data_IF_250410218035
#
_entry.id   IF_250410218035
#
_cell.length_a   1.000
_cell.length_b   1.000
_cell.length_c   1.000
_cell.angle_alpha   90.00
_cell.angle_beta   90.00
_cell.angle_gamma   90.00
#
_symmetry.space_group_name_H-M   'P 1'
#
loop_
_entity.id
_entity.type
_entity.pdbx_description
1 polymer ?
#
# COMPACT_ATOMS: atom_id res chain seq x y z
N UNK A 1 19.24 -14.09 -9.21
CA UNK A 1 17.68 -13.33 -9.14
C UNK A 1 17.24 -12.37 -8.20
N UNK A 2 17.27 -11.28 -8.43
CA UNK A 2 16.65 -10.64 -7.56
C UNK A 2 15.04 -11.04 -7.06
N UNK A 3 14.86 -11.35 -5.63
CA UNK A 3 13.46 -11.85 -5.42
C UNK A 3 12.64 -10.68 -5.51
N UNK A 4 11.66 -10.13 -5.95
CA UNK A 4 10.58 -9.65 -6.09
C UNK A 4 9.86 -9.01 -4.60
N UNK A 5 9.42 -8.35 -4.32
CA UNK A 5 9.10 -8.26 -2.24
C UNK A 5 7.44 -8.80 -3.11
N UNK A 6 6.67 -9.91 -2.45
CA UNK A 6 5.13 -9.86 -2.82
C UNK A 6 4.60 -8.76 -1.81
N UNK A 7 3.31 -8.27 -2.77
CA UNK A 7 2.08 -7.47 -2.07
C UNK A 7 1.57 -8.37 -0.91
N UNK A 8 1.26 -7.51 0.16
CA UNK A 8 0.96 -8.19 1.51
C UNK A 8 -0.40 -6.97 1.66
N UNK A 9 -1.25 -7.35 2.56
CA UNK A 9 -2.44 -6.74 3.38
C UNK A 9 -2.26 -6.62 4.66
N UNK A 10 -2.23 -5.50 5.23
CA UNK A 10 -2.05 -5.21 7.03
C UNK A 10 -3.23 -4.87 7.48
N UNK A 11 -3.26 -5.33 8.63
CA UNK A 11 -3.75 -5.50 9.50
C UNK A 11 -4.45 -4.77 10.84
N UNK A 12 -4.52 -3.82 11.24
CA UNK A 12 -4.16 -2.72 12.22
C UNK A 12 -5.63 -3.18 13.23
N UNK A 13 -5.54 -3.46 14.66
CA UNK A 13 -6.86 -4.03 15.54
C UNK A 13 -6.45 -4.32 16.80
N UNK A 14 -7.40 -3.74 17.17
CA UNK A 14 -6.88 -4.01 18.71
C UNK A 14 -6.85 -5.40 19.27
N UNK A 15 -7.68 -6.11 19.19
CA UNK A 15 -7.87 -7.97 19.34
C UNK A 15 -7.10 -8.67 18.19
N UNK A 16 -6.00 -8.60 18.19
CA UNK A 16 -5.43 -9.30 16.81
C UNK A 16 -5.36 -10.89 16.81
N UNK A 17 -5.54 -11.26 17.41
CA UNK A 17 -5.81 -13.06 17.80
C UNK A 17 -7.15 -13.22 17.53
N UNK A 18 -8.22 -12.16 18.23
CA UNK A 18 -9.74 -13.07 17.67
C UNK A 18 -10.05 -12.32 16.49
N UNK A 19 -9.20 -11.14 16.08
CA UNK A 19 -9.24 -10.64 14.11
C UNK A 19 -9.02 -11.64 13.61
N UNK A 20 -7.76 -12.25 13.67
CA UNK A 20 -6.90 -13.21 12.86
C UNK A 20 -8.47 -14.22 13.05
N UNK A 21 -8.84 -14.81 14.20
CA UNK A 21 -9.82 -16.29 14.02
C UNK A 21 -10.87 -15.69 13.15
N UNK A 22 -11.45 -14.60 13.59
CA UNK A 22 -12.53 -14.36 12.85
C UNK A 22 -12.45 -14.57 11.23
N UNK A 23 -11.22 -13.58 10.69
CA UNK A 23 -10.94 -13.99 9.31
C UNK A 23 -10.25 -15.17 9.02
N UNK A 24 -9.91 -16.04 9.46
CA UNK A 24 -10.12 -17.85 9.63
C UNK A 24 -11.49 -18.55 9.52
N UNK A 25 -11.96 -17.82 10.16
CA UNK A 25 -13.81 -18.59 10.13
C UNK A 25 -14.43 -17.56 8.86
N UNK A 26 -14.15 -16.58 8.72
CA UNK A 26 -15.42 -16.40 7.82
C UNK A 26 -15.15 -17.03 6.48
N UNK A 27 -16.27 -17.67 5.86
CA UNK A 27 -16.26 -18.99 4.76
C UNK A 27 -15.55 -17.42 3.55
N UNK A 28 -16.31 -16.37 3.63
CA UNK A 28 -15.77 -15.26 2.69
C UNK A 28 -14.43 -14.95 2.13
N UNK A 29 -13.53 -15.21 3.11
CA UNK A 29 -12.40 -15.00 3.39
C UNK A 29 -11.36 -16.55 2.27
N UNK A 30 -11.81 -17.16 2.34
CA UNK A 30 -11.27 -18.72 2.21
C UNK A 30 -10.43 -18.33 1.10
N UNK A 31 -10.87 -18.05 0.16
CA UNK A 31 -10.02 -17.95 -1.43
C UNK A 31 -9.12 -16.66 -1.19
N UNK A 32 -9.06 -15.83 -0.01
CA UNK A 32 -7.76 -15.24 0.12
C UNK A 32 -6.89 -15.71 1.01
N UNK A 33 -7.41 -16.41 1.84
CA UNK A 33 -6.04 -17.59 2.79
C UNK A 33 -5.66 -18.24 1.98
N UNK A 34 -6.59 -18.62 0.84
CA UNK A 34 -5.30 -19.66 -0.16
C UNK A 34 -4.25 -18.86 -0.68
N UNK A 35 -4.25 -17.58 -0.66
CA UNK A 35 -3.46 -16.68 -1.83
C UNK A 35 -2.17 -16.16 -0.87
N UNK A 36 -2.80 -16.29 0.65
CA UNK A 36 -1.94 -15.41 1.69
C UNK A 36 -0.66 -17.00 1.38
N UNK A 37 0.45 -16.37 1.20
CA UNK A 37 2.23 -17.09 1.59
C UNK A 37 2.30 -17.27 2.92
N UNK A 38 2.28 -15.95 3.42
CA UNK A 38 2.71 -16.02 5.21
C UNK A 38 1.89 -15.00 6.08
N UNK A 39 1.53 -15.45 7.33
CA UNK A 39 1.48 -14.32 7.96
C UNK A 39 2.07 -13.38 9.07
N UNK A 40 2.89 -12.39 9.53
CA UNK A 40 3.52 -11.76 10.02
C UNK A 40 3.10 -10.75 11.15
N UNK A 41 3.43 -10.01 12.28
CA UNK A 41 3.53 -9.16 12.74
C UNK A 41 4.26 -8.31 12.75
N UNK A 42 3.92 -6.78 12.87
CA UNK A 42 5.04 -5.81 12.77
C UNK A 42 5.37 -5.65 14.41
N UNK A 43 6.54 -4.82 14.25
CA UNK A 43 6.50 -4.40 15.91
C UNK A 43 5.33 -3.21 16.12
N UNK A 44 4.24 -2.65 15.72
CA UNK A 44 3.58 -2.04 16.38
C UNK A 44 2.36 -3.28 16.76
N UNK A 45 2.41 -4.26 16.65
CA UNK A 45 1.54 -5.75 16.48
C UNK A 45 0.20 -6.03 15.70
N UNK A 46 0.88 -5.04 14.37
CA UNK A 46 -0.52 -5.11 13.28
C UNK A 46 0.01 -6.44 12.40
N UNK A 47 -1.18 -7.27 11.77
CA UNK A 47 -0.80 -8.56 11.26
C UNK A 47 -0.70 -7.77 9.84
N UNK A 48 0.71 -8.57 9.13
CA UNK A 48 0.83 -8.93 8.19
C UNK A 48 0.60 -9.65 7.16
N UNK A 49 -0.29 -10.04 6.42
CA UNK A 49 -0.93 -11.20 5.16
C UNK A 49 0.16 -10.73 4.28
N UNK A 50 1.37 -11.86 4.10
CA UNK A 50 2.05 -11.92 2.55
C UNK A 50 1.34 -12.76 1.76
N UNK A 51 1.42 -12.67 0.22
CA UNK A 51 0.25 -12.95 -0.64
C UNK A 51 1.66 -13.46 -1.46
N UNK A 52 0.94 -14.67 -2.19
CA UNK A 52 1.51 -15.53 -3.15
C UNK A 52 1.99 -14.44 -4.47
N UNK A 53 3.18 -15.04 -4.89
CA UNK A 53 3.86 -14.26 -6.24
C UNK A 53 2.53 -13.92 -7.47
N UNK A 54 2.00 -13.14 -7.93
CA UNK A 54 1.34 -12.63 -9.04
C UNK A 54 -0.21 -12.52 -8.26
N UNK A 55 -0.18 -12.45 -7.04
CA UNK A 55 -1.74 -12.05 -6.28
C UNK A 55 -1.74 -10.20 -6.30
N UNK A 56 -2.30 -9.40 -6.39
CA UNK A 56 -2.69 -8.24 -6.01
C UNK A 56 -3.29 -8.32 -4.76
N UNK A 57 -2.79 -7.21 -3.68
CA UNK A 57 -3.37 -6.87 -2.09
C UNK A 57 -4.30 -6.12 -2.73
N UNK A 58 -4.65 -5.57 -3.98
CA UNK A 58 -6.15 -4.52 -4.07
C UNK A 58 -7.27 -5.43 -3.97
N UNK A 59 -7.34 -6.97 -4.69
CA UNK A 59 -8.50 -7.35 -4.69
C UNK A 59 -9.22 -7.99 -3.44
N UNK A 60 -8.38 -8.20 -2.73
CA UNK A 60 -9.11 -8.46 -1.21
C UNK A 60 -9.28 -7.43 -0.07
N UNK A 61 -8.66 -6.01 -0.85
CA UNK A 61 -8.80 -4.91 0.32
C UNK A 61 -10.64 -4.52 0.76
N UNK A 62 -11.33 -4.69 0.06
CA UNK A 62 -13.01 -4.38 0.54
C UNK A 62 -13.29 -5.55 1.25
N UNK A 63 -13.16 -6.61 0.92
CA UNK A 63 -13.47 -7.97 1.32
C UNK A 63 -12.87 -8.08 2.44
N UNK A 64 -11.35 -7.82 2.73
CA UNK A 64 -11.42 -7.93 4.38
C UNK A 64 -11.65 -6.69 4.97
N UNK A 65 -11.65 -5.37 4.85
CA UNK A 65 -12.53 -4.21 5.63
C UNK A 65 -13.77 -5.03 5.96
N UNK A 66 -14.45 -5.60 4.69
CA UNK A 66 -15.92 -5.75 5.47
C UNK A 66 -16.27 -7.29 6.85
N UNK A 67 -15.09 -7.49 6.38
CA UNK A 67 -14.70 -8.73 7.32
C UNK A 67 -14.29 -8.59 8.67
N UNK A 68 -13.50 -7.87 8.97
CA UNK A 68 -12.58 -6.86 9.72
C UNK A 68 -13.69 -6.00 10.56
N UNK A 69 -14.52 -5.05 9.79
CA UNK A 69 -15.64 -4.08 10.71
C UNK A 69 -14.75 -3.23 10.29
N UNK A 70 -14.49 -2.23 10.09
CA UNK A 70 -13.78 -0.97 9.89
C UNK A 70 -12.85 -0.21 8.40
N UNK A 71 -12.94 0.92 8.00
CA UNK A 71 -12.23 1.42 6.96
C UNK A 71 -10.95 1.79 7.44
N UNK A 72 -10.38 1.86 8.38
CA UNK A 72 -8.99 1.93 8.76
C UNK A 72 -7.68 1.46 9.51
N UNK A 73 -8.81 0.19 9.72
CA UNK A 73 -7.76 -1.33 9.91
C UNK A 73 -7.52 -2.12 8.67
N UNK A 74 -7.38 -1.92 7.59
CA UNK A 74 -7.28 -2.32 6.50
C UNK A 74 -6.18 -1.67 5.69
N UNK A 75 -4.66 -2.07 5.10
CA UNK A 75 -4.24 -1.14 4.03
C UNK A 75 -3.45 -2.56 3.16
N UNK A 76 -3.71 -1.68 1.95
CA UNK A 76 -2.62 -2.48 0.90
C UNK A 76 -1.01 -2.16 1.32
N UNK A 77 0.08 -2.90 1.33
CA UNK A 77 1.65 -2.98 0.73
C UNK A 77 1.35 -3.30 0.04
N UNK A 78 1.53 -2.08 -1.56
CA UNK A 78 1.37 -3.01 -2.82
C UNK A 78 2.81 -2.44 -2.93
N UNK A 79 3.50 -2.99 -4.12
CA UNK A 79 4.92 -2.84 -4.83
C UNK A 79 4.33 -1.28 -5.15
N UNK A 80 5.15 0.06 -4.75
CA UNK A 80 4.94 1.17 -5.49
C UNK A 80 6.75 1.01 -6.24
N UNK A 81 6.93 1.69 -7.45
CA UNK A 81 8.06 2.21 -7.95
C UNK A 81 7.74 3.99 -8.02
N UNK A 82 8.50 4.47 -7.50
CA UNK A 82 8.85 6.28 -7.36
C UNK A 82 9.72 6.39 -8.67
N UNK A 83 9.45 7.36 -9.64
CA UNK A 83 9.84 7.99 -10.83
C UNK A 83 10.42 9.72 -10.59
N UNK A 84 11.59 9.69 -10.31
CA UNK A 84 11.79 11.24 -9.69
C UNK A 84 12.18 12.14 -10.94
N UNK A 85 11.21 13.09 -11.42
CA UNK A 85 11.34 14.26 -11.75
C UNK A 85 12.23 15.05 -11.62
N UNK A 86 13.17 15.44 -12.44
CA UNK A 86 13.67 16.68 -12.11
C UNK A 86 13.24 18.20 -13.07
N UNK A 87 13.81 18.84 -12.70
CA UNK A 87 13.42 20.32 -13.45
C UNK A 87 11.89 21.07 -14.00
N UNK A 88 11.28 20.32 -13.18
CA UNK A 88 9.37 20.73 -12.97
C UNK A 88 9.40 22.09 -12.72
N UNK A 89 8.75 22.74 -13.38
CA UNK A 89 8.20 24.32 -13.02
C UNK A 89 7.75 24.06 -12.15
N UNK A 90 8.23 25.54 -11.40
CA UNK A 90 7.57 25.76 -9.93
C UNK A 90 6.27 25.79 -9.60
N UNK A 91 5.46 26.30 -10.84
CA UNK A 91 4.04 27.01 -11.07
C UNK A 91 3.00 25.45 -10.92
N UNK A 92 3.94 24.41 -11.62
CA UNK A 92 3.01 23.11 -11.86
C UNK A 92 2.65 22.42 -10.58
N UNK A 93 1.31 21.83 -10.31
CA UNK A 93 0.71 21.52 -9.53
C UNK A 93 0.79 20.17 -9.37
N UNK A 94 1.16 19.18 -8.43
CA UNK A 94 1.26 17.37 -8.38
C UNK A 94 0.15 16.78 -9.11
N UNK A 95 -1.31 17.17 -9.51
CA UNK A 95 -1.96 16.99 -10.49
C UNK A 95 -2.00 16.86 -12.09
N UNK A 96 -1.23 18.25 -12.31
CA UNK A 96 -0.78 18.04 -13.73
C UNK A 96 0.55 17.40 -13.94
N UNK A 97 1.48 16.58 -12.59
CA UNK A 97 2.12 16.24 -13.45
C UNK A 97 1.80 14.43 -13.71
N UNK A 98 0.70 14.43 -11.97
CA UNK A 98 -0.18 13.00 -12.65
C UNK A 98 -0.98 12.76 -14.54
N UNK A 99 -1.37 14.17 -14.54
CA UNK A 99 -2.27 13.98 -15.74
C UNK A 99 -1.39 13.82 -16.96
N UNK A 100 -0.44 14.81 -16.91
CA UNK A 100 1.01 14.42 -17.94
C UNK A 100 1.47 13.04 -18.41
N UNK A 101 1.71 12.26 -17.11
CA UNK A 101 2.27 11.10 -17.09
C UNK A 101 0.99 10.44 -17.68
N UNK A 102 0.06 10.04 -17.29
CA UNK A 102 -0.86 9.63 -18.44
C UNK A 102 -1.38 9.72 -19.28
N UNK A 103 -1.24 10.80 -20.05
CA UNK A 103 -0.93 11.56 -21.79
C UNK A 103 -0.36 10.64 -22.28
N UNK A 104 1.11 10.90 -21.63
CA UNK A 104 2.64 10.18 -22.10
C UNK A 104 3.28 8.87 -22.63
N UNK A 105 2.25 8.17 -21.07
CA UNK A 105 2.78 6.67 -21.14
C UNK A 105 1.85 6.10 -20.53
N UNK A 106 1.55 4.62 -20.44
CA UNK A 106 0.34 3.93 -20.93
C UNK A 106 0.89 3.34 -19.25
N UNK A 107 0.06 3.79 -18.70
CA UNK A 107 -0.10 4.01 -16.89
C UNK A 107 -1.53 2.72 -16.72
N UNK A 108 -2.10 2.23 -17.08
CA UNK A 108 -3.19 1.56 -17.02
C UNK A 108 -4.25 2.03 -15.89
N UNK A 109 -4.43 1.33 -15.31
CA UNK A 109 -5.45 1.25 -13.93
C UNK A 109 -4.43 1.73 -12.90
N UNK A 110 -3.48 1.99 -13.20
CA UNK A 110 -2.34 1.64 -12.26
C UNK A 110 -2.41 3.32 -11.01
N UNK A 111 -2.88 3.73 -9.89
CA UNK A 111 -2.69 4.62 -8.77
C UNK A 111 -1.34 5.18 -9.10
N UNK A 112 -1.49 6.31 -9.34
CA UNK A 112 -0.30 7.57 -9.73
C UNK A 112 -0.63 8.29 -8.82
N UNK A 113 0.47 8.88 -7.49
CA UNK A 113 0.78 10.25 -6.83
C UNK A 113 2.06 10.83 -7.17
N UNK A 114 1.71 12.09 -7.24
CA UNK A 114 3.11 12.61 -7.38
C UNK A 114 2.98 13.92 -6.03
N UNK A 115 4.43 13.93 -5.62
CA UNK A 115 4.76 15.03 -5.13
C UNK A 115 5.87 15.55 -4.91
N UNK A 116 5.47 17.06 -4.94
CA UNK A 116 6.67 18.06 -5.47
C UNK A 116 7.04 18.38 -4.25
N UNK A 117 8.65 18.66 -4.07
CA UNK A 117 9.23 18.88 -3.34
C UNK A 117 10.67 19.91 -3.66
N UNK A 118 10.61 20.94 -3.36
CA UNK A 118 10.97 22.62 -3.31
C UNK A 118 12.43 22.04 -2.92
N UNK A 119 13.74 21.82 -4.14
CA UNK A 119 14.62 21.99 -3.40
C UNK A 119 16.03 23.05 -2.45
N UNK A 120 14.93 23.99 -2.45
CA UNK A 120 15.41 25.35 -1.70
C UNK A 120 15.17 25.23 -0.32
N UNK A 121 14.49 24.06 0.29
CA UNK A 121 13.69 23.73 2.01
C UNK A 121 14.15 22.78 2.47
N UNK A 122 15.35 23.05 2.63
CA UNK A 122 16.35 22.36 4.46
C UNK A 122 17.50 23.31 4.76
N UNK A 123 16.83 24.40 5.30
CA UNK A 123 17.34 25.04 6.37
C UNK A 123 17.49 23.84 7.45
N UNK A 124 17.89 23.45 7.77
CA UNK A 124 18.24 22.95 9.08
C UNK A 124 18.81 23.87 10.18
N UNK A 125 17.85 24.58 11.01
CA UNK A 125 18.51 24.99 11.89
C UNK A 125 18.67 24.56 13.22
N UNK A 126 20.36 24.11 13.31
CA UNK A 126 21.16 24.11 14.14
C UNK A 126 20.52 25.25 15.50
N UNK A 127 20.15 25.02 16.34
CA UNK A 127 19.74 25.77 17.44
C UNK A 127 20.87 25.25 18.92
N UNK A 128 21.83 25.62 19.31
CA UNK A 128 22.70 25.01 20.22
C UNK A 128 22.64 25.39 21.49
#
# INVERSE_FOLDING_TARGET
MKRELPEAIVVSAKEKEETLRKMKQNPKLKAFGEKVARIRRTRLDDLICELKDGVKASDFQNLIEESVGTTRQVRVLNRSETVECRDVDLETKAEQVVSAFRQQFDCGSTLLEAKLQDRHTTVRRRHI
#
